data_IF_855770962003
#
_entry.id   IF_855770962003
#
_cell.length_a   1.000
_cell.length_b   1.000
_cell.length_c   1.000
_cell.angle_alpha   90.00
_cell.angle_beta   90.00
_cell.angle_gamma   90.00
#
_symmetry.space_group_name_H-M   'P 1'
#
loop_
_entity.id
_entity.type
_entity.pdbx_description
1 polymer ?
#
# COMPACT_ATOMS: atom_id res chain seq x y z
N UNK A 1 -3.57 -14.66 -12.12
CA UNK A 1 -2.41 -13.99 -12.00
C UNK A 1 -2.46 -12.32 -12.05
N UNK A 2 -3.02 -12.00 -13.30
CA UNK A 2 -3.22 -10.73 -13.76
C UNK A 2 -4.05 -10.40 -12.82
N UNK A 3 -5.62 -11.19 -12.26
CA UNK A 3 -6.36 -10.87 -11.53
C UNK A 3 -6.23 -10.35 -10.30
N UNK A 4 -4.99 -11.30 -9.54
CA UNK A 4 -4.83 -10.64 -8.25
C UNK A 4 -3.64 -9.67 -8.09
N UNK A 5 -3.19 -9.25 -8.33
CA UNK A 5 -2.57 -7.73 -8.49
C UNK A 5 -3.98 -6.95 -8.74
N UNK A 6 -4.56 -7.77 -9.22
CA UNK A 6 -6.38 -6.94 -9.38
C UNK A 6 -7.00 -7.05 -8.52
N UNK A 7 -6.75 -7.59 -7.13
CA UNK A 7 -7.98 -7.90 -6.14
C UNK A 7 -7.72 -7.51 -5.16
N UNK A 8 -6.26 -6.77 -4.35
CA UNK A 8 -6.60 -5.60 -3.93
C UNK A 8 -7.29 -4.59 -4.57
N UNK A 9 -7.19 -4.52 -5.95
CA UNK A 9 -7.32 -2.99 -7.05
C UNK A 9 -8.06 -4.09 -8.02
N UNK A 10 -8.96 -4.14 -8.29
CA UNK A 10 -9.96 -4.04 -9.57
C UNK A 10 -10.61 -5.48 -10.05
N UNK A 11 -12.01 -5.23 -10.56
CA UNK A 11 -12.45 -6.10 -11.49
C UNK A 11 -13.41 -5.33 -12.03
N UNK A 12 -13.94 -4.86 -13.42
CA UNK A 12 -14.36 -5.91 -14.49
C UNK A 12 -14.00 -5.83 -15.67
N UNK A 13 -14.40 -7.19 -16.53
CA UNK A 13 -14.10 -7.19 -17.96
C UNK A 13 -14.77 -6.26 -18.86
N UNK A 14 -14.03 -5.76 -19.86
CA UNK A 14 -14.33 -5.35 -21.17
C UNK A 14 -15.44 -5.75 -21.81
N UNK A 15 -16.50 -4.97 -21.54
CA UNK A 15 -17.61 -4.45 -22.68
C UNK A 15 -18.26 -3.31 -22.92
N UNK A 16 -18.78 -2.74 -24.08
CA UNK A 16 -18.49 -1.27 -24.23
C UNK A 16 -19.70 -0.38 -23.34
N UNK A 17 -18.54 0.77 -22.92
CA UNK A 17 -18.87 1.72 -22.18
C UNK A 17 -20.15 2.16 -22.31
N UNK A 18 -21.16 2.68 -21.25
CA UNK A 18 -21.95 4.27 -21.35
C UNK A 18 -21.18 4.99 -20.81
N UNK A 19 -20.86 6.28 -20.19
CA UNK A 19 -20.41 6.93 -19.15
C UNK A 19 -21.67 7.93 -18.89
N UNK A 20 -21.49 7.36 -17.40
CA UNK A 20 -22.83 8.09 -16.61
C UNK A 20 -22.01 8.01 -15.12
N UNK A 21 -22.35 9.15 -14.24
CA UNK A 21 -21.43 9.11 -13.17
C UNK A 21 -21.49 8.12 -12.17
N UNK A 22 -20.94 7.25 -12.16
CA UNK A 22 -20.79 6.27 -11.15
C UNK A 22 -21.13 6.67 -9.86
N UNK A 23 -22.58 5.99 -9.11
CA UNK A 23 -22.56 6.05 -7.68
C UNK A 23 -21.47 5.22 -6.81
N UNK A 24 -21.37 5.94 -5.88
CA UNK A 24 -20.27 5.25 -4.28
C UNK A 24 -21.10 3.85 -4.54
N UNK A 25 -19.91 2.76 -4.54
CA UNK A 25 -20.24 1.15 -4.87
C UNK A 25 -20.96 1.10 -3.10
N UNK A 26 -22.35 0.53 -3.50
CA UNK A 26 -23.26 -0.41 -2.45
C UNK A 26 -22.57 -1.44 -2.55
N UNK A 27 -22.21 -1.78 -1.02
CA UNK A 27 -21.69 -2.77 -0.58
C UNK A 27 -22.88 -3.95 -0.98
N UNK A 28 -22.65 -5.19 -0.81
CA UNK A 28 -23.26 -6.39 -0.87
C UNK A 28 -23.92 -6.18 0.78
N UNK A 29 -25.43 -7.02 1.20
CA UNK A 29 -25.85 -7.01 2.24
C UNK A 29 -25.27 -8.62 2.85
N UNK A 30 -24.16 -8.50 3.44
CA UNK A 30 -23.66 -9.96 4.08
C UNK A 30 -24.46 -10.04 5.38
N UNK A 31 -25.57 -9.93 5.73
CA UNK A 31 -26.70 -9.84 6.47
C UNK A 31 -26.56 -11.16 7.96
N UNK A 32 -26.00 -10.83 9.02
CA UNK A 32 -25.94 -11.43 10.25
C UNK A 32 -24.66 -12.47 9.89
N UNK A 33 -23.73 -11.97 9.34
CA UNK A 33 -22.45 -12.75 9.02
C UNK A 33 -21.70 -12.92 10.73
N UNK A 34 -21.90 -13.56 11.42
CA UNK A 34 -21.27 -13.45 13.12
C UNK A 34 -20.67 -14.65 12.83
N UNK A 35 -19.11 -14.38 12.94
CA UNK A 35 -18.09 -15.62 12.78
C UNK A 35 -17.89 -15.39 14.07
N UNK A 36 -18.12 -16.59 15.10
CA UNK A 36 -17.74 -16.29 16.20
C UNK A 36 -16.04 -16.60 16.53
N UNK A 37 -15.69 -15.07 16.97
CA UNK A 37 -14.17 -14.95 17.34
C UNK A 37 -13.72 -15.89 18.06
N UNK A 38 -12.98 -16.80 18.10
CA UNK A 38 -12.26 -17.95 19.26
C UNK A 38 -11.37 -17.22 20.39
N UNK A 39 -11.44 -17.52 21.67
CA UNK A 39 -10.10 -17.33 22.34
C UNK A 39 -9.21 -17.90 22.54
N UNK A 40 -8.42 -18.53 21.69
CA UNK A 40 -7.02 -18.91 21.84
C UNK A 40 -6.09 -18.20 21.69
N UNK A 41 -5.05 -18.57 22.30
CA UNK A 41 -3.38 -18.07 22.47
C UNK A 41 -2.69 -17.38 21.00
N UNK A 42 -2.56 -16.51 20.67
CA UNK A 42 -1.65 -16.15 19.80
C UNK A 42 -0.54 -16.97 19.31
N UNK A 43 -0.14 -17.73 18.78
CA UNK A 43 1.13 -18.28 18.47
C UNK A 43 2.06 -17.41 17.72
N UNK A 44 3.30 -16.72 17.79
CA UNK A 44 4.03 -16.29 17.00
C UNK A 44 4.45 -16.72 16.29
N UNK A 45 4.30 -15.46 15.10
CA UNK A 45 4.33 -16.35 13.49
C UNK A 45 5.92 -14.97 13.22
N UNK A 46 6.53 -15.63 13.22
CA UNK A 46 8.05 -14.95 12.61
C UNK A 46 8.17 -14.29 10.83
N UNK A 47 7.48 -13.05 11.00
CA UNK A 47 7.51 -12.53 9.66
C UNK A 47 8.58 -12.34 9.29
N UNK A 48 9.20 -12.46 7.73
CA UNK A 48 10.21 -11.45 7.12
C UNK A 48 10.74 -10.09 7.92
N UNK A 49 12.43 -9.82 7.27
CA UNK A 49 12.83 -9.02 8.16
C UNK A 49 12.64 -7.63 7.78
N UNK A 50 11.91 -7.40 6.52
CA UNK A 50 11.79 -5.58 6.27
C UNK A 50 11.16 -4.72 8.07
N UNK A 51 10.75 -6.12 8.42
CA UNK A 51 9.98 -5.27 10.16
C UNK A 51 10.59 -5.00 10.93
N UNK A 52 12.24 -4.81 11.12
CA UNK A 52 13.07 -4.81 11.95
C UNK A 52 13.28 -3.31 12.38
N UNK A 53 12.65 -2.09 11.91
CA UNK A 53 12.40 -0.89 11.97
C UNK A 53 11.04 -1.11 13.25
N UNK A 54 11.28 -0.16 14.67
CA UNK A 54 10.71 -0.30 15.50
C UNK A 54 10.09 -1.23 16.15
N UNK A 55 10.87 -1.61 16.66
CA UNK A 55 10.36 -2.33 18.21
C UNK A 55 9.96 -1.71 19.09
N UNK A 56 8.97 -1.21 19.28
CA UNK A 56 8.45 -0.83 20.40
C UNK A 56 6.96 -2.33 20.79
N UNK A 57 6.88 -2.35 21.43
CA UNK A 57 6.02 -3.42 22.19
C UNK A 57 4.28 -2.89 22.45
N UNK A 58 3.91 -2.22 21.05
CA UNK A 58 2.42 -1.71 21.16
C UNK A 58 1.66 -3.04 21.21
N UNK A 59 1.15 -3.22 22.29
CA UNK A 59 0.40 -4.47 22.77
C UNK A 59 -0.82 -4.54 22.28
N UNK A 60 -1.12 -5.94 21.16
CA UNK A 60 -1.68 -6.00 20.18
C UNK A 60 -3.27 -5.50 20.95
N UNK A 61 -4.09 -4.96 20.09
CA UNK A 61 -5.45 -4.71 20.24
C UNK A 61 -6.39 -5.65 20.81
N UNK A 62 -7.12 -5.79 22.04
CA UNK A 62 -8.17 -6.90 22.01
C UNK A 62 -9.28 -6.72 21.17
N UNK A 63 -9.48 -5.65 20.36
CA UNK A 63 -10.12 -5.96 18.67
C UNK A 63 -10.20 -5.05 17.93
N UNK A 64 -9.39 -6.30 17.09
CA UNK A 64 -8.79 -5.79 15.85
C UNK A 64 -9.90 -4.55 15.22
N UNK A 65 -10.71 -4.92 14.71
CA UNK A 65 -12.11 -3.92 14.39
C UNK A 65 -12.01 -3.08 14.92
N UNK A 66 -12.18 -2.47 16.49
CA UNK A 66 -11.81 -1.17 17.36
C UNK A 66 -11.09 -0.47 16.80
N UNK A 67 -9.29 -0.78 16.26
CA UNK A 67 -8.33 -0.60 16.32
C UNK A 67 -8.59 0.21 15.14
N UNK A 68 -8.81 -0.85 14.10
CA UNK A 68 -8.86 -0.57 12.82
C UNK A 68 -10.13 1.03 12.64
N UNK A 69 -10.88 0.78 12.77
CA UNK A 69 -12.15 1.53 12.80
C UNK A 69 -11.58 3.31 13.87
N UNK A 70 -11.06 2.89 14.90
CA UNK A 70 -10.11 4.17 15.32
C UNK A 70 -9.05 4.71 14.42
N UNK A 71 -7.97 4.06 14.04
CA UNK A 71 -7.67 4.27 12.70
C UNK A 71 -7.93 5.55 11.97
N UNK A 72 -9.25 4.75 11.11
CA UNK A 72 -9.77 5.07 10.06
C UNK A 72 -10.57 6.51 10.71
N UNK A 73 -11.13 7.00 11.48
CA UNK A 73 -11.81 7.73 12.45
C UNK A 73 -10.81 9.10 12.60
N UNK A 74 -9.49 8.65 13.20
CA UNK A 74 -8.40 9.53 13.23
C UNK A 74 -7.86 9.88 11.57
N UNK A 75 -7.96 9.59 10.30
CA UNK A 75 -7.15 9.94 9.39
C UNK A 75 -8.48 10.64 8.69
N UNK A 76 -9.69 10.04 9.14
CA UNK A 76 -10.90 10.77 8.23
C UNK A 76 -11.19 12.40 8.88
N UNK A 77 -10.62 12.30 10.36
CA UNK A 77 -11.02 13.08 10.82
C UNK A 77 -9.41 14.39 10.59
N UNK A 78 -8.39 13.74 10.62
CA UNK A 78 -7.26 14.93 10.15
C UNK A 78 -7.27 15.47 8.84
N UNK A 79 -7.55 14.47 7.86
CA UNK A 79 -7.55 14.88 6.64
C UNK A 79 -9.12 15.12 5.78
N UNK A 80 -10.31 15.56 6.71
CA UNK A 80 -11.26 16.28 6.62
C UNK A 80 -12.05 15.26 5.44
N UNK A 81 -12.26 13.42 5.30
CA UNK A 81 -12.42 13.36 4.46
C UNK A 81 -13.69 11.88 5.17
N UNK A 82 -15.22 12.35 4.46
CA UNK A 82 -15.86 11.58 5.31
C UNK A 82 -16.49 10.16 4.84
N UNK A 83 -15.70 9.28 5.91
CA UNK A 83 -16.14 7.88 5.86
C UNK A 83 -17.63 7.27 6.04
N UNK A 84 -18.00 8.17 6.34
CA UNK A 84 -19.82 7.49 6.48
C UNK A 84 -20.32 6.55 7.31
N UNK A 85 -21.16 5.99 6.17
CA UNK A 85 -21.45 4.49 7.31
C UNK A 85 -20.79 3.10 6.76
N UNK A 86 -19.84 3.61 5.52
CA UNK A 86 -18.90 2.48 5.00
C UNK A 86 -18.01 2.11 5.91
N UNK A 87 -17.75 2.95 6.92
CA UNK A 87 -16.71 2.01 8.11
C UNK A 87 -17.29 1.34 8.92
N UNK A 88 -18.90 1.15 9.22
CA UNK A 88 -19.19 0.52 10.07
C UNK A 88 -19.72 -0.98 9.40
N UNK A 89 -19.71 -0.91 7.76
CA UNK A 89 -20.02 -2.16 7.54
C UNK A 89 -19.06 -3.14 6.62
N UNK A 90 -17.54 -2.65 6.98
CA UNK A 90 -16.26 -2.69 7.14
C UNK A 90 -15.92 -4.33 7.79
N UNK A 91 -15.93 -5.53 6.88
CA UNK A 91 -15.87 -6.50 8.22
C UNK A 91 -13.99 -6.71 8.42
N UNK A 92 -13.76 -6.83 9.57
CA UNK A 92 -12.05 -6.76 10.01
C UNK A 92 -11.99 -8.08 10.14
N UNK A 93 -10.95 -8.75 10.11
CA UNK A 93 -10.44 -9.92 10.20
C UNK A 93 -9.23 -9.95 10.99
N UNK A 94 -8.89 -10.22 11.98
CA UNK A 94 -7.58 -10.56 12.74
C UNK A 94 -6.55 -11.86 12.43
N UNK A 95 -5.30 -12.29 12.88
CA UNK A 95 -4.46 -12.67 12.40
C UNK A 95 -4.79 -14.48 12.11
N UNK A 96 -5.94 -14.40 11.98
CA UNK A 96 -6.62 -16.38 11.87
C UNK A 96 -7.35 -16.31 10.89
N UNK A 97 -6.82 -16.64 8.98
CA UNK A 97 -6.89 -16.01 8.15
C UNK A 97 -8.40 -16.95 7.82
N UNK A 98 -8.79 -17.81 8.52
CA UNK A 98 -9.58 -19.26 8.44
C UNK A 98 -11.09 -18.06 7.78
N UNK A 99 -11.79 -17.10 8.85
CA UNK A 99 -12.81 -16.97 8.32
C UNK A 99 -12.89 -15.98 7.41
N UNK A 100 -11.88 -15.12 6.81
CA UNK A 100 -11.65 -14.34 5.57
C UNK A 100 -11.60 -15.53 4.25
N UNK A 101 -11.36 -16.35 4.24
CA UNK A 101 -10.90 -17.81 3.60
C UNK A 101 -12.33 -18.08 3.26
N UNK A 102 -13.19 -18.58 4.06
CA UNK A 102 -14.22 -18.99 3.97
C UNK A 102 -15.50 -17.94 3.46
N UNK A 103 -15.30 -16.64 3.81
CA UNK A 103 -16.04 -15.66 3.41
C UNK A 103 -15.58 -15.23 1.65
N UNK A 104 -14.04 -15.42 1.37
CA UNK A 104 -13.75 -15.19 -0.27
C UNK A 104 -13.85 -16.24 -1.12
N UNK A 105 -13.75 -17.80 -1.12
CA UNK A 105 -14.56 -19.26 -1.58
C UNK A 105 -16.19 -18.37 -1.39
N UNK A 106 -17.07 -18.33 -0.31
CA UNK A 106 -18.26 -17.83 -0.36
C UNK A 106 -18.87 -17.06 -1.37
N UNK A 107 -18.13 -15.90 -1.16
CA UNK A 107 -18.24 -15.01 -2.22
C UNK A 107 -18.78 -15.29 -3.56
N UNK A 108 -17.75 -15.77 -4.67
CA UNK A 108 -17.71 -16.37 -6.17
C UNK A 108 -17.37 -15.34 -6.59
N UNK A 109 -16.81 -14.25 -5.97
CA UNK A 109 -15.77 -12.87 -6.60
C UNK A 109 -14.52 -13.38 -7.29
N UNK A 110 -13.73 -14.31 -6.27
CA UNK A 110 -12.28 -14.87 -6.62
C UNK A 110 -12.16 -16.05 -7.15
N UNK A 111 -11.44 -16.19 -8.27
CA UNK A 111 -11.34 -17.36 -8.66
C UNK A 111 -10.51 -18.50 -8.19
N UNK A 112 -10.27 -19.66 -8.35
CA UNK A 112 -9.28 -21.05 -7.54
C UNK A 112 -8.06 -20.45 -7.43
N UNK A 113 -7.34 -19.16 -8.71
CA UNK A 113 -6.59 -19.13 -8.49
C UNK A 113 -6.00 -17.57 -7.81
N UNK A 114 -6.85 -16.70 -7.93
CA UNK A 114 -7.06 -15.42 -6.62
C UNK A 114 -7.12 -15.82 -5.30
N UNK A 115 -7.78 -17.41 -4.96
CA UNK A 115 -7.97 -17.78 -3.75
C UNK A 115 -6.26 -18.01 -3.48
N UNK A 116 -5.81 -19.31 -4.57
CA UNK A 116 -4.97 -19.62 -4.08
C UNK A 116 -3.56 -18.91 -3.70
N UNK A 117 -3.52 -17.59 -4.50
CA UNK A 117 -2.48 -16.22 -4.26
C UNK A 117 -3.10 -15.69 -2.61
N UNK A 118 -4.18 -15.12 -2.71
CA UNK A 118 -5.20 -14.77 -1.36
C UNK A 118 -4.15 -15.94 -0.08
N UNK A 119 -4.65 -17.38 -0.30
CA UNK A 119 -3.92 -17.87 0.72
C UNK A 119 -2.58 -17.79 0.98
N UNK A 120 -1.89 -18.11 -0.01
CA UNK A 120 -0.04 -17.70 0.30
C UNK A 120 0.26 -16.22 1.16
N UNK A 121 0.03 -15.25 0.34
CA UNK A 121 -0.12 -13.87 0.90
C UNK A 121 -0.84 -13.99 2.79
N UNK A 122 -1.48 -14.61 2.84
CA UNK A 122 -1.82 -14.29 4.24
C UNK A 122 -1.58 -15.91 5.15
N UNK A 123 -0.87 -16.41 4.58
CA UNK A 123 0.31 -17.42 5.44
C UNK A 123 1.95 -17.05 5.28
N UNK A 124 2.14 -15.64 4.14
CA UNK A 124 3.62 -14.88 4.42
C UNK A 124 3.18 -13.79 5.93
N UNK A 125 2.11 -13.56 5.94
CA UNK A 125 1.77 -12.59 7.72
C UNK A 125 2.08 -11.22 7.17
N UNK A 126 1.24 -11.05 5.81
CA UNK A 126 0.83 -10.04 5.06
C UNK A 126 -0.28 -9.42 5.54
N UNK A 127 -0.77 -8.02 5.55
CA UNK A 127 -1.71 -7.56 5.94
C UNK A 127 -2.44 -7.01 5.04
N UNK A 128 -3.99 -6.95 4.33
CA UNK A 128 -4.39 -6.36 3.07
C UNK A 128 -5.76 -5.63 3.29
N UNK A 129 -6.50 -5.17 2.97
CA UNK A 129 -7.41 -4.40 2.39
C UNK A 129 -8.12 -4.93 1.00
N UNK A 130 -9.35 -6.02 0.81
CA UNK A 130 -10.17 -6.42 0.14
C UNK A 130 -11.14 -5.18 -0.29
N UNK A 131 -11.18 -4.24 -1.67
CA UNK A 131 -12.16 -3.76 -2.04
C UNK A 131 -13.31 -3.95 -2.71
N UNK A 132 -13.41 -5.69 -3.25
CA UNK A 132 -14.52 -5.88 -3.73
C UNK A 132 -14.91 -6.88 -2.62
N UNK A 133 -14.53 -7.21 -1.84
CA UNK A 133 -15.01 -7.46 -0.15
C UNK A 133 -14.61 -6.29 0.47
N UNK A 134 -15.75 -5.37 1.31
CA UNK A 134 -15.10 -4.60 1.90
C UNK A 134 -14.46 -5.41 3.27
N UNK A 135 -13.37 -5.69 3.47
CA UNK A 135 -12.72 -6.69 3.98
C UNK A 135 -11.10 -6.33 4.05
N UNK A 136 -10.78 -6.32 5.60
CA UNK A 136 -9.38 -5.81 6.15
C UNK A 136 -9.09 -6.78 6.85
N UNK A 137 -7.75 -7.55 6.37
CA UNK A 137 -7.45 -8.74 7.06
C UNK A 137 -5.62 -8.11 7.69
N UNK A 138 -6.14 -7.92 9.27
CA UNK A 138 -4.54 -8.14 10.31
C UNK A 138 -3.84 -8.59 10.56
N UNK A 139 -2.87 -8.95 9.62
CA UNK A 139 -2.08 -10.21 9.90
C UNK A 139 -1.33 -9.82 11.47
N UNK A 140 -0.46 -8.72 11.89
CA UNK A 140 -0.46 -8.17 12.51
C UNK A 140 -0.90 -6.74 12.91
N UNK A 141 -2.17 -6.63 14.05
CA UNK A 141 -2.75 -5.90 14.53
C UNK A 141 -2.14 -4.35 15.20
N UNK A 142 -0.75 -4.09 15.08
CA UNK A 142 -0.13 -3.14 15.18
C UNK A 142 -0.91 -1.65 15.25
N UNK A 143 -0.76 -0.44 15.53
CA UNK A 143 -0.74 0.74 15.34
C UNK A 143 -0.40 1.10 13.71
N UNK A 144 0.45 1.05 13.45
CA UNK A 144 0.57 1.52 11.79
C UNK A 144 0.04 0.44 10.72
N UNK A 145 0.12 -0.49 10.56
CA UNK A 145 -0.47 -1.53 10.03
C UNK A 145 -2.05 -1.39 9.77
N UNK A 146 -2.81 -1.11 10.99
CA UNK A 146 -4.23 -1.05 11.10
C UNK A 146 -4.38 0.46 10.89
N UNK A 147 -3.54 1.44 10.45
CA UNK A 147 -3.91 2.48 10.26
C UNK A 147 -3.31 2.92 8.19
N UNK A 148 -2.41 2.36 8.13
CA UNK A 148 -2.30 1.78 7.10
C UNK A 148 -3.54 1.27 6.14
N UNK A 149 -3.81 0.34 6.20
CA UNK A 149 -5.32 -0.71 5.76
C UNK A 149 -6.59 0.36 5.87
N UNK A 150 -6.28 1.43 6.85
CA UNK A 150 -7.59 1.89 7.37
C UNK A 150 -7.70 3.37 6.02
N UNK A 151 -6.20 3.79 6.30
CA UNK A 151 -5.76 4.71 4.79
C UNK A 151 -6.25 4.06 3.31
N UNK A 152 -5.95 2.72 2.88
CA UNK A 152 -6.12 2.25 1.63
C UNK A 152 -7.80 1.96 1.57
N UNK A 153 -8.53 2.32 2.54
CA UNK A 153 -9.74 1.64 2.81
C UNK A 153 -10.14 3.27 2.58
N UNK A 154 -10.23 4.06 3.41
CA UNK A 154 -10.36 5.51 2.82
C UNK A 154 -10.46 6.20 1.25
N UNK A 155 -9.10 5.75 0.77
CA UNK A 155 -8.65 6.05 -0.71
C UNK A 155 -9.39 5.34 -1.60
N UNK A 156 -10.24 4.08 -1.09
CA UNK A 156 -10.98 3.46 -1.95
C UNK A 156 -12.66 3.77 -1.75
N UNK A 157 -13.38 4.37 -0.64
CA UNK A 157 -14.41 4.79 -0.80
C UNK A 157 -14.44 6.47 -1.15
N UNK A 158 -13.30 6.92 -1.05
CA UNK A 158 -13.04 8.39 -1.55
C UNK A 158 -13.07 8.56 -3.00
N UNK A 159 -12.26 7.74 -3.49
CA UNK A 159 -11.55 7.51 -5.22
C UNK A 159 -12.18 6.38 -5.82
N UNK A 160 -12.33 5.25 -5.51
CA UNK A 160 -13.31 4.17 -6.08
C UNK A 160 -11.89 3.36 -6.30
N UNK A 161 -12.19 2.24 -7.20
CA UNK A 161 -11.30 0.79 -7.41
C UNK A 161 -10.19 1.16 -8.62
N UNK A 162 -9.00 1.81 -9.05
CA UNK A 162 -8.06 1.65 -9.74
C UNK A 162 -8.44 2.58 -10.80
N UNK A 163 -8.28 1.99 -12.06
CA UNK A 163 -8.48 1.00 -12.75
C UNK A 163 -7.38 1.13 -14.03
N UNK A 164 -6.49 -0.33 -13.81
CA UNK A 164 -4.84 -0.10 -15.05
C UNK A 164 -5.18 -0.73 -16.46
N UNK A 165 -5.13 0.03 -17.42
CA UNK A 165 -4.86 -0.05 -18.54
C UNK A 165 -3.63 -0.85 -18.63
N UNK A 166 -2.66 -0.48 -18.63
CA UNK A 166 -1.20 -1.20 -18.31
C UNK A 166 -0.37 -1.14 -17.31
N UNK A 167 0.37 -2.32 -17.15
CA UNK A 167 1.26 -2.25 -16.52
C UNK A 167 2.29 -1.43 -15.77
N UNK A 168 2.18 -0.11 -16.31
CA UNK A 168 2.98 1.23 -16.10
C UNK A 168 2.08 1.34 -15.44
N UNK A 169 0.82 1.88 -15.14
CA UNK A 169 -0.51 2.31 -14.92
C UNK A 169 -0.43 1.43 -13.53
N UNK A 170 -0.40 0.43 -13.98
CA UNK A 170 -0.86 -0.71 -12.27
C UNK A 170 0.72 0.09 -11.09
N UNK A 171 1.54 0.18 -12.26
CA UNK A 171 2.77 0.33 -11.37
C UNK A 171 2.71 1.63 -10.69
N UNK A 172 2.30 3.07 -10.80
CA UNK A 172 2.03 4.22 -10.72
C UNK A 172 0.89 4.15 -9.66
N UNK A 173 -0.15 3.25 -10.53
CA UNK A 173 -1.33 3.20 -8.91
C UNK A 173 -1.28 2.45 -7.66
N UNK A 174 -0.24 1.73 -8.38
CA UNK A 174 0.37 1.04 -6.62
C UNK A 174 0.97 1.70 -5.87
N UNK A 175 2.07 2.76 -6.50
CA UNK A 175 3.24 3.57 -5.94
C UNK A 175 2.56 4.90 -5.08
N UNK A 176 1.05 5.09 -5.93
CA UNK A 176 0.72 6.21 -5.35
C UNK A 176 -0.43 5.59 -4.06
N UNK A 177 -1.25 4.56 -4.33
CA UNK A 177 -1.80 3.86 -3.22
C UNK A 177 -0.87 3.66 -2.18
N UNK A 178 0.40 3.23 -2.05
CA UNK A 178 1.33 3.18 -0.96
C UNK A 178 1.85 4.10 -0.32
N UNK A 179 1.72 5.12 -1.42
CA UNK A 179 2.38 6.60 -0.83
C UNK A 179 0.94 7.05 0.71
N UNK A 180 -0.39 7.18 -0.30
CA UNK A 180 -1.55 7.59 0.66
C UNK A 180 -1.49 6.27 1.70
N UNK A 181 -1.31 5.16 1.68
CA UNK A 181 -0.98 4.41 2.51
C UNK A 181 -0.48 4.67 4.03
N UNK A 182 0.88 4.66 3.71
CA UNK A 182 1.86 4.78 4.39
C UNK A 182 2.46 6.10 5.24
N UNK A 183 1.74 7.24 4.10
CA UNK A 183 0.89 8.87 5.20
C UNK A 183 0.21 9.14 5.72
N UNK A 184 -0.83 8.01 5.65
CA UNK A 184 -2.33 8.21 6.47
C UNK A 184 -1.43 7.10 7.64
N UNK A 185 -0.64 6.36 7.22
CA UNK A 185 -0.08 5.75 8.69
C UNK A 185 0.57 6.32 9.55
N UNK A 186 1.51 7.38 9.23
CA UNK A 186 2.01 8.31 10.14
C UNK A 186 1.33 9.46 10.68
N UNK A 187 0.29 10.07 9.71
CA UNK A 187 -0.77 11.04 10.76
C UNK A 187 -1.35 10.29 12.14
N UNK A 188 -0.91 8.81 12.27
CA UNK A 188 -1.70 8.05 13.38
C UNK A 188 -0.44 7.31 14.11
N UNK A 189 1.08 7.51 13.79
CA UNK A 189 2.02 6.97 14.33
C UNK A 189 2.89 7.71 13.57
N UNK A 190 3.00 8.99 14.44
CA UNK A 190 4.44 9.95 13.28
C UNK A 190 5.44 9.69 13.15
N UNK A 191 6.08 8.51 14.50
CA UNK A 191 7.37 8.40 14.43
C UNK A 191 8.01 6.59 13.67
N UNK A 192 6.60 6.60 12.68
CA UNK A 192 6.98 5.62 11.64
C UNK A 192 7.93 5.50 10.90
N UNK A 193 9.35 4.80 10.96
CA UNK A 193 10.06 4.75 9.77
C UNK A 193 10.37 4.06 8.61
N UNK A 194 11.27 4.57 7.54
CA UNK A 194 10.46 3.83 6.18
C UNK A 194 11.90 3.84 5.98
N UNK A 195 12.51 3.33 4.65
CA UNK A 195 14.12 3.44 3.91
C UNK A 195 13.71 4.96 2.99
N UNK A 196 14.85 5.69 3.09
CA UNK A 196 14.45 6.36 2.34
C UNK A 196 15.06 6.44 0.70
N UNK A 197 14.77 7.80 0.30
CA UNK A 197 15.20 7.49 -1.03
C UNK A 197 16.98 7.01 -1.20
N UNK A 198 17.78 7.36 -0.38
CA UNK A 198 19.60 7.59 -0.35
C UNK A 198 19.30 5.54 -0.14
N UNK A 199 18.61 5.26 1.01
CA UNK A 199 18.67 3.92 1.38
C UNK A 199 18.55 2.99 -0.02
N UNK A 200 16.72 2.73 -0.63
CA UNK A 200 17.09 2.15 -1.50
C UNK A 200 17.94 2.23 -2.85
N UNK A 201 18.80 3.18 -2.98
CA UNK A 201 19.97 3.38 -4.00
C UNK A 201 21.17 2.53 -3.53
N UNK A 202 21.41 3.05 -2.13
CA UNK A 202 22.79 2.13 -1.55
C UNK A 202 22.80 0.68 -1.43
N UNK A 203 21.57 0.27 -1.10
CA UNK A 203 20.61 -1.33 -1.16
C UNK A 203 20.60 -2.02 -2.49
N UNK A 204 19.92 -1.00 -3.30
CA UNK A 204 19.61 -1.28 -4.74
C UNK A 204 21.36 -1.73 -5.73
N UNK A 205 21.78 -0.59 -5.39
CA UNK A 205 22.87 -0.52 -6.47
C UNK A 205 24.37 -1.41 -6.07
N UNK A 206 24.31 -1.39 -4.43
CA UNK A 206 25.82 -1.81 -3.76
C UNK A 206 25.37 -2.39 -2.61
N UNK A 207 24.89 -3.22 -2.47
CA UNK A 207 24.23 -4.26 -1.73
C UNK A 207 25.11 -4.93 -0.44
N UNK A 208 26.63 -4.78 -0.86
CA UNK A 208 28.05 -4.71 -0.15
C UNK A 208 27.88 -5.57 1.04
N UNK A 209 27.87 -5.08 2.13
CA UNK A 209 27.83 -6.17 3.53
C UNK A 209 26.53 -6.03 3.99
N UNK A 210 25.19 -5.31 3.30
CA UNK A 210 24.06 -5.76 3.62
C UNK A 210 23.19 -6.60 2.84
N UNK A 211 24.03 -7.57 2.05
CA UNK A 211 23.72 -8.97 1.51
C UNK A 211 23.63 -10.02 2.68
N UNK A 212 24.12 -9.82 2.98
CA UNK A 212 23.76 -11.01 4.77
C UNK A 212 22.07 -10.62 5.64
N UNK A 213 21.49 -9.52 5.30
CA UNK A 213 20.36 -9.47 6.52
C UNK A 213 19.74 -9.27 5.52
N UNK A 214 19.83 -9.41 4.43
CA UNK A 214 18.44 -9.32 3.28
C UNK A 214 18.16 -10.58 2.05
N UNK A 215 17.00 -11.15 2.13
CA UNK A 215 16.95 -12.14 1.27
C UNK A 215 17.38 -11.90 -0.13
N UNK A 216 17.28 -13.29 -1.16
CA UNK A 216 17.61 -12.59 -2.69
C UNK A 216 16.36 -11.95 -3.20
N UNK A 217 15.25 -12.47 -2.13
CA UNK A 217 13.78 -11.85 -3.41
C UNK A 217 14.01 -10.32 -2.56
N UNK A 218 14.12 -9.86 -1.24
CA UNK A 218 14.45 -8.53 -0.84
C UNK A 218 15.24 -7.68 -1.28
N UNK A 219 16.60 -8.22 -1.76
CA UNK A 219 17.32 -7.54 -2.74
C UNK A 219 16.96 -7.30 -4.05
N UNK A 220 16.11 -7.81 -5.11
CA UNK A 220 15.52 -7.73 -6.32
C UNK A 220 14.83 -6.55 -6.06
N UNK A 221 14.07 -6.38 -4.75
CA UNK A 221 13.07 -5.31 -4.58
C UNK A 221 13.82 -4.04 -4.45
N UNK A 222 14.56 -3.97 -3.90
CA UNK A 222 16.02 -2.75 -3.65
C UNK A 222 16.00 -2.45 -5.38
N UNK A 223 16.66 -3.69 -5.73
CA UNK A 223 17.22 -3.45 -7.17
C UNK A 223 16.42 -2.46 -8.24
N UNK A 224 14.94 -3.47 -7.84
CA UNK A 224 14.30 -3.16 -9.08
C UNK A 224 13.44 -1.60 -8.71
N UNK A 225 13.48 -0.81 -7.29
CA UNK A 225 13.24 0.16 -6.75
C UNK A 225 14.27 0.87 -7.08
N UNK A 226 15.60 0.72 -7.16
CA UNK A 226 16.94 1.60 -6.81
C UNK A 226 16.84 1.94 -8.74
N UNK A 227 16.89 1.00 -9.96
CA UNK A 227 16.51 1.32 -11.47
C UNK A 227 15.55 1.98 -11.93
N UNK A 228 14.41 2.13 -11.17
CA UNK A 228 13.20 3.17 -11.33
C UNK A 228 13.47 4.52 -10.99
N UNK A 229 14.22 4.59 -9.64
CA UNK A 229 14.95 6.09 -9.20
C UNK A 229 15.94 6.69 -10.10
N UNK A 230 16.63 5.69 -10.49
CA UNK A 230 17.92 6.21 -11.79
C UNK A 230 17.15 6.77 -13.27
N UNK A 231 16.13 6.17 -13.27
CA UNK A 231 15.35 6.35 -14.47
C UNK A 231 14.78 7.25 -14.63
N UNK A 232 14.40 8.13 -13.04
CA UNK A 232 13.54 9.12 -13.18
C UNK A 232 14.56 10.78 -13.37
N UNK A 233 16.23 10.03 -12.85
CA UNK A 233 16.91 11.20 -12.77
C UNK A 233 17.73 11.79 -14.27
N UNK A 234 17.47 10.52 -14.48
CA UNK A 234 18.25 10.05 -16.06
C UNK A 234 17.88 10.06 -17.26
N UNK A 235 17.68 10.33 -18.72
CA UNK A 235 17.23 10.05 -19.36
C UNK A 235 17.72 9.07 -20.31
N UNK A 236 19.46 9.16 -19.77
CA UNK A 236 20.20 7.71 -20.23
C UNK A 236 19.54 6.41 -19.43
N UNK A 237 19.11 6.14 -18.66
CA UNK A 237 18.38 5.36 -17.63
C UNK A 237 16.80 5.00 -17.84
N UNK A 238 16.11 5.73 -18.34
CA UNK A 238 14.52 5.53 -18.94
C UNK A 238 14.19 3.96 -19.39
N UNK A 239 14.93 3.76 -20.62
CA UNK A 239 14.94 2.16 -21.20
C UNK A 239 14.96 1.37 -20.02
N UNK A 240 15.48 1.40 -18.95
CA UNK A 240 15.21 0.45 -17.62
C UNK A 240 14.12 0.25 -16.69
N UNK A 241 13.06 1.31 -17.06
CA UNK A 241 11.36 1.11 -17.03
C UNK A 241 11.01 -0.37 -17.48
N UNK A 242 11.23 -0.78 -18.51
CA UNK A 242 10.85 -1.59 -18.84
C UNK A 242 11.17 -2.71 -17.86
N UNK A 243 12.26 -3.21 -17.57
CA UNK A 243 12.71 -4.07 -16.97
C UNK A 243 12.08 -3.78 -15.35
N UNK A 244 12.07 -2.61 -14.84
CA UNK A 244 10.75 -2.49 -13.49
C UNK A 244 9.47 -2.91 -13.90
N UNK A 245 8.80 -2.81 -14.98
CA UNK A 245 7.30 -3.01 -15.75
C UNK A 245 6.94 -4.90 -15.86
N UNK A 246 8.55 -4.97 -16.39
CA UNK A 246 8.40 -6.74 -16.54
C UNK A 246 8.59 -7.59 -15.48
N UNK A 247 9.57 -6.87 -13.97
CA UNK A 247 10.02 -7.83 -13.02
C UNK A 247 8.68 -8.53 -12.72
N UNK A 248 9.69 -9.79 -12.13
CA UNK A 248 8.21 -10.74 -11.25
C UNK A 248 7.70 -10.20 -10.52
N UNK A 249 6.28 -10.63 -10.15
CA UNK A 249 4.91 -10.29 -9.63
C UNK A 249 5.69 -9.75 -8.16
N UNK A 250 6.27 -10.59 -7.23
CA UNK A 250 6.37 -10.10 -5.71
C UNK A 250 7.34 -8.65 -6.27
N UNK A 251 8.50 -9.08 -6.80
CA UNK A 251 9.62 -7.85 -6.36
C UNK A 251 8.75 -6.21 -7.43
N UNK A 252 7.57 -7.16 -8.27
CA UNK A 252 7.03 -5.30 -8.70
C UNK A 252 6.28 -4.88 -8.16
N UNK A 253 5.95 -5.20 -6.71
CA UNK A 253 4.63 -4.68 -6.29
C UNK A 253 5.76 -4.29 -5.13
N UNK A 254 6.89 -4.71 -4.50
CA UNK A 254 7.59 -4.90 -2.80
C UNK A 254 8.19 -3.23 -3.93
N UNK A 255 8.88 -3.01 -4.83
CA UNK A 255 9.27 -2.03 -5.57
C UNK A 255 8.34 -0.90 -5.41
N UNK A 256 7.09 -1.15 -6.01
CA UNK A 256 5.65 -0.09 -5.99
C UNK A 256 5.52 0.18 -4.27
N UNK A 257 6.13 -0.88 -3.48
CA UNK A 257 5.29 0.02 -1.80
C UNK A 257 6.67 0.58 -1.25
N UNK A 258 8.01 0.27 -1.67
CA UNK A 258 9.29 0.90 -1.33
C UNK A 258 9.07 2.28 -1.78
N UNK A 259 9.08 2.49 -3.01
CA UNK A 259 9.05 3.85 -3.09
C UNK A 259 7.44 4.37 -2.85
N UNK A 260 6.77 3.74 -2.78
CA UNK A 260 5.32 4.44 -2.42
C UNK A 260 5.66 5.14 -0.42
N UNK A 261 6.16 4.69 0.01
CA UNK A 261 6.75 4.71 1.50
C UNK A 261 7.85 5.69 1.50
N UNK A 262 8.75 5.44 0.30
CA UNK A 262 9.77 6.63 0.21
C UNK A 262 9.24 8.28 -0.40
N UNK A 263 8.41 8.17 -1.02
CA UNK A 263 7.12 8.63 -1.75
C UNK A 263 6.81 9.83 -0.92
N UNK A 264 5.84 8.98 0.62
CA UNK A 264 4.82 8.99 1.69
C UNK A 264 6.19 9.68 2.81
N UNK A 265 6.99 9.71 2.85
CA UNK A 265 8.06 10.44 3.91
C UNK A 265 8.30 11.47 3.10
N UNK A 266 9.12 11.72 2.11
CA UNK A 266 9.35 12.91 1.47
C UNK A 266 7.70 13.76 1.51
N UNK A 267 6.54 13.35 1.44
CA UNK A 267 5.34 13.96 1.25
C UNK A 267 5.35 14.53 2.85
N UNK A 268 5.13 13.83 3.90
CA UNK A 268 4.79 13.98 5.20
C UNK A 268 6.31 15.14 5.77
N UNK A 269 7.61 15.16 5.35
CA UNK A 269 7.83 16.10 5.37
C UNK A 269 7.90 17.27 5.10
N UNK A 270 7.33 17.69 3.63
CA UNK A 270 6.88 18.41 3.16
C UNK A 270 5.59 19.41 3.39
N UNK A 271 4.86 18.62 4.11
CA UNK A 271 3.87 19.15 5.07
C UNK A 271 4.01 19.61 6.35
N UNK A 272 4.98 19.19 7.24
CA UNK A 272 5.64 19.62 8.11
C UNK A 272 6.16 20.88 7.84
N UNK A 273 7.51 20.96 7.14
CA UNK A 273 7.81 22.22 6.44
C UNK A 273 6.28 23.53 5.89
N UNK A 274 5.86 23.02 5.46
CA UNK A 274 4.79 23.58 4.93
C UNK A 274 4.96 23.95 2.98
N UNK A 275 5.60 23.22 2.32
CA UNK A 275 5.99 23.74 1.14
C UNK A 275 4.28 22.55 0.39
N UNK A 276 3.52 21.47 1.03
CA UNK A 276 2.21 20.65 0.69
C UNK A 276 1.44 21.14 1.44
N UNK A 277 0.61 21.52 1.13
CA UNK A 277 -0.70 21.55 2.31
C UNK A 277 -1.49 20.75 2.29
N UNK A 278 -2.24 20.31 3.33
CA UNK A 278 -3.34 19.13 4.03
C UNK A 278 -4.38 18.93 2.72
N UNK A 279 -4.77 20.05 2.31
CA UNK A 279 -5.72 19.91 1.07
C UNK A 279 -5.30 19.38 0.14
N UNK A 280 -4.49 19.72 -0.25
CA UNK A 280 -3.47 18.95 -1.81
C UNK A 280 -3.44 17.71 -1.22
N UNK A 281 -3.07 16.58 -0.28
CA UNK A 281 -2.88 14.92 0.33
C UNK A 281 -3.88 14.57 0.34
N UNK A 282 -5.34 15.31 0.79
CA UNK A 282 -6.81 15.45 0.42
C UNK A 282 -7.01 15.09 -0.58
N UNK A 283 -7.00 15.69 -1.70
CA UNK A 283 -7.01 15.90 -3.03
C UNK A 283 -6.95 14.41 -3.87
N UNK A 284 -5.91 14.45 -3.30
CA UNK A 284 -5.04 12.58 -3.89
C UNK A 284 -6.02 11.79 -3.20
N UNK A 285 -6.65 11.62 -2.06
CA UNK A 285 -7.48 10.29 -1.68
C UNK A 285 -9.05 10.64 -2.77
N UNK A 286 -9.23 11.28 -3.24
CA UNK A 286 -10.50 11.68 -4.11
C UNK A 286 -9.80 11.35 -5.86
N UNK A 287 -8.52 11.46 -6.26
CA UNK A 287 -8.32 11.33 -7.75
C UNK A 287 -8.62 10.36 -8.04
N UNK A 288 -9.21 10.41 -9.21
CA UNK A 288 -9.75 9.34 -10.26
C UNK A 288 -8.19 8.78 -11.28
N UNK A 289 -7.69 7.57 -10.83
CA UNK A 289 -6.40 6.99 -11.38
C UNK A 289 -6.83 6.37 -12.48
N UNK A 290 -8.05 5.96 -12.82
CA UNK A 290 -8.32 4.94 -13.82
C UNK A 290 -8.20 5.81 -15.58
N UNK A 291 -8.16 6.55 -15.95
CA UNK A 291 -7.63 7.13 -17.24
C UNK A 291 -5.99 6.66 -17.59
N UNK A 292 -5.70 6.38 -18.24
CA UNK A 292 -4.65 5.94 -18.86
C UNK A 292 -3.27 7.36 -18.59
N UNK A 293 -2.45 6.63 -17.95
CA UNK A 293 -1.26 7.95 -17.47
C UNK A 293 -1.72 8.70 -15.96
N UNK A 294 -3.22 8.58 -16.15
CA UNK A 294 -3.25 9.40 -14.78
C UNK A 294 -2.95 9.44 -13.58
N UNK A 295 -2.31 8.14 -12.84
CA UNK A 295 -1.24 8.20 -11.79
C UNK A 295 0.04 8.10 -12.27
N UNK A 296 0.90 8.00 -13.14
CA UNK A 296 1.81 8.17 -13.76
C UNK A 296 2.33 10.01 -13.39
N UNK A 297 1.36 10.52 -14.18
CA UNK A 297 0.93 12.01 -13.83
C UNK A 297 1.42 12.82 -12.84
N UNK A 298 0.29 12.47 -11.79
CA UNK A 298 -0.49 12.37 -10.65
C UNK A 298 1.32 12.25 -9.79
N UNK A 299 1.79 11.45 -10.03
CA UNK A 299 3.19 10.71 -9.46
C UNK A 299 4.31 11.42 -9.59
N UNK A 300 4.60 11.83 -11.40
CA UNK A 300 5.42 13.19 -11.80
C UNK A 300 5.24 14.64 -10.92
N UNK A 301 4.04 14.65 -10.78
CA UNK A 301 3.44 16.14 -10.32
C UNK A 301 4.05 16.01 -8.41
N UNK A 302 4.10 15.26 -8.01
CA UNK A 302 4.40 14.85 -6.79
C UNK A 302 5.50 15.37 -6.58
N UNK A 303 6.35 13.90 -7.08
CA UNK A 303 7.74 14.04 -7.34
C UNK A 303 8.56 15.84 -7.50
N UNK A 304 8.22 16.21 -8.48
CA UNK A 304 9.06 17.26 -8.67
C UNK A 304 8.25 18.65 -8.08
N UNK A 305 7.73 18.01 -6.75
CA UNK A 305 7.62 18.89 -5.81
C UNK A 305 8.52 18.74 -4.01
N UNK A 306 8.46 17.12 -4.34
CA UNK A 306 9.23 16.81 -2.94
C UNK A 306 10.20 16.08 -2.94
N UNK A 307 10.51 15.96 -4.23
CA UNK A 307 12.10 14.81 -4.33
C UNK A 307 13.54 16.00 -4.09
N UNK A 308 14.12 14.56 -3.54
CA UNK A 308 15.43 15.77 -2.91
C UNK A 308 16.17 16.14 -4.17
N UNK A 309 16.55 17.13 -3.70
CA UNK A 309 17.45 17.61 -4.37
C UNK A 309 19.00 16.50 -5.00
N UNK A 310 19.25 16.90 -6.21
CA UNK A 310 21.05 16.22 -5.92
C UNK A 310 21.98 16.09 -5.14
N UNK A 311 22.04 17.43 -4.60
CA UNK A 311 23.06 17.73 -3.28
C UNK A 311 22.40 17.03 -2.11
N UNK A 312 20.97 17.22 -1.48
CA UNK A 312 20.55 16.23 -0.55
C UNK A 312 20.40 14.93 -0.76
N UNK A 313 20.29 13.89 -1.19
CA UNK A 313 20.72 13.15 -1.95
C UNK A 313 22.22 12.36 -2.08
N UNK A 314 23.10 13.54 -2.21
CA UNK A 314 24.68 12.91 -2.28
C UNK A 314 25.24 12.78 -0.72
N UNK A 315 24.66 13.52 -0.34
CA UNK A 315 25.18 14.39 1.29
C UNK A 315 24.69 12.72 2.15
N UNK A 316 23.31 11.99 1.61
CA UNK A 316 22.82 11.12 2.30
C UNK A 316 23.40 9.94 1.77
N UNK A 317 23.42 9.29 0.71
CA UNK A 317 24.63 8.42 0.03
C UNK A 317 25.97 8.56 0.82
N UNK A 318 26.72 9.67 0.81
CA UNK A 318 27.91 9.49 1.40
C UNK A 318 27.19 8.91 3.19
N UNK A 319 26.49 9.35 3.94
CA UNK A 319 26.02 9.06 5.28
C UNK A 319 25.70 7.40 5.06
N UNK A 320 25.26 7.02 4.01
CA UNK A 320 24.72 5.25 4.07
C UNK A 320 26.01 4.53 3.40
N UNK A 321 27.58 4.91 3.04
CA UNK A 321 28.39 4.54 2.22
C UNK A 321 29.67 4.33 2.72
N UNK A 322 29.63 5.54 3.99
CA UNK A 322 30.94 5.30 4.87
C UNK A 322 31.02 4.49 6.16
#
# INVERSE_FOLDING_TARGET
>A
MRKFLQSSVLRRPFDEAQAGSTPAPSFPDFGELIVPVSPEQPATLETPRAGRLLRRRDQAPHDPREHFQRCARTISDLMGIPVGEQLSQVLVFGPHPRALLELCERSGLYDAEDLGEIHRQLLAGESYFLPDLPAVFLANPTGFVAAEEASHFIRHVSGGSPDAASRSDLFYQLVMHEALGFFGSRLVVPERETPCEAEILAIGLYPGEDEEDYSEDELLVFEIAALHLQAERDEEHAPYLTEVYEAPIPAFVGAAHLLGYSLAHELHEAVARGDVAMEEIRALFFEDWGPEGAALRSYIDLRSRVGLSEESLALALEEYLD
#
